data_IF_079740413953
#
_entry.id   IF_079740413953
#
_cell.length_a   1.000
_cell.length_b   1.000
_cell.length_c   1.000
_cell.angle_alpha   90.00
_cell.angle_beta   90.00
_cell.angle_gamma   90.00
#
_symmetry.space_group_name_H-M   'P 1'
#
loop_
_entity.id
_entity.type
_entity.pdbx_description
1 polymer ?
#
# COMPACT_ATOMS: atom_id res chain seq x y z
N UNK A 1 13.82 -4.17 -2.62
CA UNK A 1 13.20 -3.31 -2.43
C UNK A 1 13.12 -2.38 -3.33
N UNK A 2 12.17 -2.09 -3.78
CA UNK A 2 11.89 -1.05 -4.78
C UNK A 2 11.81 0.37 -4.07
N UNK A 3 12.15 1.60 -4.63
CA UNK A 3 12.03 2.68 -3.97
C UNK A 3 10.45 3.60 -4.13
N UNK A 4 9.96 3.79 -3.14
CA UNK A 4 8.59 3.99 -2.88
C UNK A 4 9.05 5.46 -2.15
N UNK A 5 8.59 6.47 -3.31
CA UNK A 5 8.57 7.81 -3.08
C UNK A 5 7.06 8.55 -1.99
N UNK A 6 7.50 9.29 -0.94
CA UNK A 6 6.72 9.62 -0.29
C UNK A 6 6.37 11.14 -0.34
N UNK A 7 7.71 11.95 -1.08
CA UNK A 7 7.30 13.61 -1.28
C UNK A 7 7.32 13.56 -2.94
N UNK A 8 6.51 14.85 -3.12
CA UNK A 8 6.87 15.11 -4.65
C UNK A 8 8.42 15.13 -5.34
N UNK A 9 8.96 15.46 -4.67
CA UNK A 9 10.69 15.44 -5.22
C UNK A 9 11.00 14.66 -4.90
N UNK A 10 10.39 13.35 -4.62
CA UNK A 10 11.13 12.00 -4.81
C UNK A 10 10.48 11.32 -5.31
N UNK A 11 9.61 11.72 -6.80
CA UNK A 11 8.75 10.58 -7.54
C UNK A 11 10.20 10.88 -8.00
N UNK A 12 11.24 11.53 -8.63
CA UNK A 12 12.25 11.50 -10.20
C UNK A 12 13.33 10.02 -9.63
N UNK A 13 12.87 9.58 -8.15
CA UNK A 13 13.57 8.04 -7.68
C UNK A 13 13.15 6.95 -8.36
N UNK A 14 11.34 7.32 -8.28
CA UNK A 14 10.95 6.07 -8.79
C UNK A 14 11.14 5.22 -9.92
N UNK A 15 11.25 3.60 -9.95
CA UNK A 15 11.87 3.21 -10.73
C UNK A 15 11.05 3.22 -12.14
N UNK A 16 11.33 3.40 -13.31
CA UNK A 16 10.86 3.08 -14.13
C UNK A 16 10.03 1.99 -14.79
N UNK A 17 9.89 1.87 -15.98
CA UNK A 17 8.93 0.86 -16.15
C UNK A 17 9.85 -0.40 -16.62
N UNK A 18 10.94 -0.21 -17.24
CA UNK A 18 11.65 -1.26 -17.29
C UNK A 18 12.92 -1.44 -16.42
N UNK A 19 13.43 -0.61 -15.32
CA UNK A 19 14.11 -1.40 -14.21
C UNK A 19 12.79 -2.48 -13.20
N UNK A 20 11.55 -1.87 -13.19
CA UNK A 20 10.24 -2.62 -12.41
C UNK A 20 10.79 -4.15 -13.37
N UNK A 21 10.83 -4.04 -14.64
CA UNK A 21 10.04 -5.18 -15.18
C UNK A 21 11.66 -6.03 -15.27
N UNK A 22 12.46 -5.35 -14.77
CA UNK A 22 14.27 -6.06 -14.77
C UNK A 22 13.81 -6.88 -13.69
N UNK A 23 13.67 -6.15 -12.30
CA UNK A 23 13.49 -6.32 -10.78
C UNK A 23 12.76 -7.13 -10.85
N UNK A 24 11.09 -7.48 -11.25
CA UNK A 24 10.57 -8.30 -11.36
C UNK A 24 11.06 -10.09 -11.81
N UNK A 25 11.49 -9.84 -13.09
CA UNK A 25 12.34 -10.52 -13.92
C UNK A 25 13.16 -11.93 -13.07
N UNK A 26 14.02 -10.81 -12.15
CA UNK A 26 15.00 -11.06 -11.55
C UNK A 26 14.84 -11.46 -10.09
N UNK A 27 13.80 -11.08 -9.16
CA UNK A 27 13.22 -11.46 -8.19
C UNK A 27 12.88 -13.02 -8.58
N UNK A 28 11.51 -13.13 -9.63
CA UNK A 28 11.53 -14.28 -9.97
C UNK A 28 12.35 -15.14 -10.04
N UNK A 29 13.64 -15.05 -11.08
CA UNK A 29 14.52 -16.00 -10.52
C UNK A 29 15.39 -16.33 -9.85
N UNK A 30 15.31 -15.36 -8.77
CA UNK A 30 16.03 -15.56 -7.46
C UNK A 30 15.15 -16.75 -6.71
N UNK A 31 13.88 -16.37 -7.04
CA UNK A 31 13.36 -17.35 -6.03
C UNK A 31 12.78 -18.63 -6.49
N UNK A 32 13.38 -18.98 -7.93
CA UNK A 32 13.57 -20.34 -8.59
C UNK A 32 15.06 -20.83 -8.28
N UNK A 33 15.81 -20.47 -8.15
CA UNK A 33 17.51 -20.76 -8.15
C UNK A 33 17.65 -20.64 -6.48
N UNK A 34 17.15 -19.48 -5.22
CA UNK A 34 17.92 -19.54 -4.30
C UNK A 34 16.75 -20.32 -3.27
N UNK A 35 16.10 -21.26 -3.84
CA UNK A 35 14.45 -21.58 -2.69
C UNK A 35 14.44 -21.58 -1.18
N UNK A 36 15.61 -21.65 -1.00
CA UNK A 36 16.22 -21.76 0.44
C UNK A 36 15.66 -20.16 1.62
N UNK A 37 15.69 -19.17 0.29
CA UNK A 37 15.45 -18.04 0.95
C UNK A 37 14.06 -17.59 0.46
N UNK A 38 13.60 -16.47 1.04
CA UNK A 38 12.54 -15.95 1.27
C UNK A 38 12.66 -14.18 0.47
N UNK A 39 12.10 -14.57 -0.63
CA UNK A 39 12.18 -12.57 -1.15
C UNK A 39 11.38 -12.03 -1.38
N UNK A 40 11.28 -11.07 -1.26
CA UNK A 40 9.54 -9.80 -1.14
C UNK A 40 9.94 -8.82 -2.13
N UNK A 41 8.98 -8.26 -3.04
CA UNK A 41 9.70 -7.39 -3.93
C UNK A 41 8.21 -6.55 -3.45
N UNK A 42 8.53 -5.38 -2.64
CA UNK A 42 7.33 -4.75 -2.32
C UNK A 42 7.84 -3.47 -2.87
N UNK A 43 6.96 -2.76 -4.01
CA UNK A 43 5.45 -2.95 -4.26
C UNK A 43 5.36 -3.82 -5.43
N UNK A 44 6.26 -3.93 -5.60
CA UNK A 44 6.17 -5.15 -7.30
C UNK A 44 5.23 -6.23 -7.20
N UNK A 45 5.10 -7.02 -5.82
CA UNK A 45 4.72 -8.14 -5.79
C UNK A 45 3.10 -8.21 -5.69
N UNK A 46 2.65 -6.38 -5.58
CA UNK A 46 1.35 -5.94 -6.11
C UNK A 46 0.29 -6.87 -7.19
N UNK A 47 0.80 -6.91 -8.39
CA UNK A 47 0.31 -7.30 -9.15
C UNK A 47 -0.87 -8.54 -9.13
N UNK A 48 0.28 -9.98 -8.66
CA UNK A 48 0.07 -11.20 -7.80
C UNK A 48 -1.06 -11.28 -7.50
N UNK A 49 -1.07 -10.13 -6.35
CA UNK A 49 -1.96 -9.99 -5.35
C UNK A 49 -3.05 -9.30 -5.74
N UNK A 50 -3.59 -9.18 -7.19
CA UNK A 50 -4.42 -8.23 -7.59
C UNK A 50 -4.65 -6.79 -6.99
N UNK A 51 -3.57 -6.36 -6.63
CA UNK A 51 -3.55 -5.15 -6.30
C UNK A 51 -2.84 -4.66 -4.86
N UNK A 52 -2.41 -3.59 -4.40
CA UNK A 52 -2.04 -3.07 -3.11
C UNK A 52 -3.00 -3.96 -1.96
N UNK A 53 -2.31 -4.54 -1.14
CA UNK A 53 -2.79 -5.58 0.00
C UNK A 53 -2.70 -4.23 1.41
N UNK A 54 -2.54 -3.43 1.37
CA UNK A 54 -3.02 -2.59 2.24
C UNK A 54 -4.44 -2.75 3.12
N UNK A 55 -4.87 -1.55 3.94
CA UNK A 55 -5.76 -1.61 4.27
C UNK A 55 -6.94 -2.66 4.74
N UNK A 56 -5.98 -3.36 5.11
CA UNK A 56 -6.16 -4.75 6.10
C UNK A 56 -6.94 -5.89 4.87
N UNK A 57 -6.22 -5.54 3.56
CA UNK A 57 -6.61 -6.37 2.71
C UNK A 57 -5.55 -8.36 2.80
N UNK A 58 -4.55 -7.48 3.16
CA UNK A 58 -2.67 -8.38 3.90
C UNK A 58 -2.95 -7.84 4.90
N UNK A 59 -2.45 -6.81 5.17
CA UNK A 59 -1.83 -6.17 6.42
C UNK A 59 -2.25 -4.66 6.50
N UNK A 60 -2.31 -4.18 8.12
CA UNK A 60 -2.70 -2.92 8.09
C UNK A 60 -1.11 -2.03 9.15
N UNK A 61 -1.24 -1.02 8.97
CA UNK A 61 -0.17 -0.59 10.14
C UNK A 61 -0.94 0.28 11.69
N UNK A 62 -0.20 0.31 12.52
CA UNK A 62 -0.69 0.92 13.66
C UNK A 62 0.51 1.71 13.99
N UNK A 63 0.44 3.11 14.28
CA UNK A 63 1.04 3.78 14.40
C UNK A 63 1.30 4.44 16.18
N UNK A 64 2.53 4.79 16.41
CA UNK A 64 2.91 4.87 17.55
C UNK A 64 1.61 5.85 18.59
N UNK A 65 1.09 6.39 18.33
CA UNK A 65 -0.51 6.78 19.29
C UNK A 65 -1.50 5.83 18.86
N UNK A 66 -1.10 4.68 18.40
CA UNK A 66 -2.35 3.67 18.24
C UNK A 66 -3.30 3.97 16.99
N UNK A 67 -2.80 4.85 16.05
CA UNK A 67 -4.04 4.73 15.09
C UNK A 67 -3.80 3.48 14.29
N UNK A 68 -5.06 3.36 13.37
CA UNK A 68 -4.70 2.33 12.61
C UNK A 68 -4.96 2.88 11.29
N UNK A 69 -3.53 2.72 10.35
CA UNK A 69 -3.43 3.33 9.31
C UNK A 69 -3.44 2.09 8.03
N UNK A 70 -3.90 2.50 6.69
CA UNK A 70 -3.94 1.51 5.19
C UNK A 70 -2.79 0.95 5.84
N UNK A 71 -1.58 1.45 5.80
CA UNK A 71 -0.31 1.45 5.45
C UNK A 71 1.07 2.40 5.75
N UNK A 72 2.27 2.33 6.02
CA UNK A 72 2.78 3.58 6.93
C UNK A 72 3.12 4.16 5.75
N UNK A 73 3.14 3.99 4.14
CA UNK A 73 2.98 5.41 3.45
C UNK A 73 2.23 5.89 3.24
N UNK A 74 0.80 5.59 3.98
CA UNK A 74 -0.78 6.17 3.95
C UNK A 74 -0.98 6.83 5.13
N UNK A 75 -0.49 7.96 6.25
CA UNK A 75 -1.10 7.98 7.61
C UNK A 75 -1.97 8.31 7.62
N UNK A 76 -3.01 7.88 7.11
CA UNK A 76 -4.55 8.21 7.64
C UNK A 76 -5.06 7.29 8.69
N UNK A 77 -5.80 7.99 9.57
CA UNK A 77 -6.17 6.89 10.36
C UNK A 77 -7.47 7.71 10.93
N UNK A 78 -8.96 7.02 11.06
CA UNK A 78 -9.85 7.33 11.47
C UNK A 78 -10.49 6.60 12.40
N UNK A 79 -9.76 5.38 12.97
CA UNK A 79 -9.86 4.74 14.31
C UNK A 79 -9.02 4.50 15.19
N UNK A 80 -8.50 4.07 16.03
CA UNK A 80 -7.63 4.19 17.09
C UNK A 80 -7.69 2.81 18.41
N UNK A 81 -6.57 2.03 18.55
CA UNK A 81 -7.17 0.75 18.67
C UNK A 81 -6.89 0.49 19.85
N UNK A 82 -6.74 2.03 20.48
CA UNK A 82 -7.08 1.89 21.97
C UNK A 82 -7.72 1.40 22.94
N UNK A 83 -9.31 2.18 21.70
CA UNK A 83 -10.43 2.32 22.02
C UNK A 83 -11.30 0.74 21.19
N UNK A 84 -10.84 0.20 20.24
CA UNK A 84 -11.76 -0.86 19.78
C UNK A 84 -10.47 -1.47 19.62
N UNK A 85 -11.51 -2.98 18.54
CA UNK A 85 -10.38 -4.16 18.59
C UNK A 85 -9.86 -3.99 17.31
N UNK A 86 -8.84 -4.76 16.94
CA UNK A 86 -7.83 -5.12 16.00
C UNK A 86 -9.24 -5.10 14.81
N UNK A 87 -10.36 -6.13 15.38
CA UNK A 87 -11.50 -6.26 14.33
C UNK A 87 -12.15 -5.09 13.62
N UNK A 88 -13.09 -4.60 14.57
CA UNK A 88 -13.44 -2.89 14.95
C UNK A 88 -12.40 -2.27 13.83
N UNK A 89 -11.10 -2.00 13.68
CA UNK A 89 -10.40 -1.57 12.59
C UNK A 89 -10.08 -1.67 11.47
N UNK A 90 -9.86 -3.28 11.30
CA UNK A 90 -10.47 -3.59 10.16
C UNK A 90 -11.33 -3.50 9.10
N UNK A 91 -12.31 -2.94 9.87
CA UNK A 91 -13.56 -2.52 9.03
C UNK A 91 -14.05 -1.02 9.44
N UNK A 92 -12.69 -0.07 9.44
CA UNK A 92 -12.91 1.05 9.50
C UNK A 92 -13.82 2.08 8.41
N UNK A 93 -14.42 3.01 8.40
CA UNK A 93 -15.18 3.55 7.32
C UNK A 93 -13.88 3.49 6.23
N UNK A 94 -12.66 4.24 6.81
CA UNK A 94 -11.68 4.35 5.66
C UNK A 94 -11.30 3.01 5.17
N UNK A 95 -10.84 2.10 5.83
CA UNK A 95 -10.19 0.61 5.27
C UNK A 95 -11.30 0.25 3.98
N UNK A 96 -12.60 0.41 4.79
CA UNK A 96 -13.88 0.17 4.05
C UNK A 96 -14.20 0.65 2.21
N UNK A 97 -14.08 2.03 2.62
CA UNK A 97 -13.84 3.07 1.34
C UNK A 97 -12.93 2.74 0.55
N UNK A 98 -11.09 2.47 1.34
CA UNK A 98 -10.47 2.04 0.21
C UNK A 98 -10.42 1.09 -0.73
N UNK A 99 -11.19 -0.35 0.11
CA UNK A 99 -11.42 -1.36 -0.32
C UNK A 99 -12.29 -1.80 -1.62
N UNK A 100 -13.35 -1.05 -0.72
CA UNK A 100 -14.95 -1.66 -2.05
C UNK A 100 -14.95 0.04 -3.00
N UNK A 101 -14.02 1.02 -2.98
CA UNK A 101 -13.62 2.18 -3.77
C UNK A 101 -13.21 1.59 -5.25
N UNK A 102 -12.83 0.25 -5.43
CA UNK A 102 -11.44 0.04 -5.89
C UNK A 102 -10.18 0.37 -6.20
N UNK A 103 -9.92 1.47 -5.26
CA UNK A 103 -8.64 2.64 -5.28
C UNK A 103 -7.76 1.48 -5.24
N UNK A 104 -7.41 0.60 -4.43
CA UNK A 104 -6.63 -0.67 -4.17
C UNK A 104 -6.02 -1.43 -5.20
N UNK A 105 -6.81 -1.26 -6.49
CA UNK A 105 -6.51 -2.24 -7.51
C UNK A 105 -6.29 -1.33 -8.94
N UNK A 106 -6.55 0.28 -8.74
CA UNK A 106 -6.22 1.16 -9.55
C UNK A 106 -4.47 1.14 -10.45
N UNK A 107 -4.48 0.59 -11.27
CA UNK A 107 -3.23 0.55 -12.33
C UNK A 107 -2.51 2.09 -11.71
N UNK A 108 -1.58 2.12 -11.44
CA UNK A 108 -0.28 3.29 -11.15
C UNK A 108 0.87 3.19 -11.84
N UNK A 109 1.61 4.59 -11.78
CA UNK A 109 2.68 4.36 -12.59
C UNK A 109 3.88 3.83 -12.23
N UNK A 110 4.31 3.05 -10.78
CA UNK A 110 4.83 2.71 -10.01
C UNK A 110 4.75 3.24 -8.41
N UNK A 111 5.87 2.82 -7.57
CA UNK A 111 5.66 3.22 -6.07
C UNK A 111 4.60 2.96 -5.46
N UNK A 112 3.77 3.56 -4.75
CA UNK A 112 2.75 3.41 -3.95
C UNK A 112 1.17 3.99 -4.45
N UNK A 113 -0.19 3.61 -4.95
CA UNK A 113 -0.66 3.48 -5.21
C UNK A 113 -1.98 4.63 -4.28
N UNK A 114 -1.65 4.12 -2.67
CA UNK A 114 -1.94 5.30 -1.89
C UNK A 114 -1.46 6.54 -1.77
N UNK A 115 -0.16 6.55 -2.39
CA UNK A 115 0.74 8.03 -2.32
C UNK A 115 0.36 8.50 -3.37
N UNK A 116 -0.24 8.21 -4.88
CA UNK A 116 -0.56 8.85 -5.51
C UNK A 116 -1.73 9.30 -5.97
N UNK A 117 -2.94 8.64 -4.70
CA UNK A 117 -4.30 8.77 -4.71
C UNK A 117 -4.22 9.54 -3.22
N UNK A 118 -3.58 10.10 -2.70
CA UNK A 118 -3.55 11.06 -1.33
C UNK A 118 -4.43 11.64 -0.96
N UNK A 119 -5.19 12.51 -2.46
CA UNK A 119 -6.29 13.44 -2.50
C UNK A 119 -7.42 12.86 -2.22
N UNK A 120 -7.71 11.44 -2.70
CA UNK A 120 -8.65 10.80 -2.63
C UNK A 120 -8.89 10.21 -1.08
N UNK A 121 -7.54 9.95 -0.91
CA UNK A 121 -7.59 9.32 0.70
C UNK A 121 -8.34 10.49 1.29
N UNK A 122 -7.49 11.76 1.46
CA UNK A 122 -7.56 12.79 2.41
C UNK A 122 -9.47 13.29 2.49
N UNK A 123 -9.87 13.15 0.92
CA UNK A 123 -11.52 13.54 0.61
C UNK A 123 -12.24 12.73 1.15
N UNK A 124 -11.77 11.35 1.21
CA UNK A 124 -12.30 10.24 2.17
C UNK A 124 -12.32 10.50 3.54
N UNK A 125 -11.62 10.41 4.18
CA UNK A 125 -10.84 11.00 5.34
C UNK A 125 -12.23 12.54 6.25
N UNK A 126 -11.94 13.47 5.38
CA UNK A 126 -13.10 14.45 5.54
C UNK A 126 -14.56 14.49 4.88
N UNK A 127 -15.24 12.69 5.02
CA UNK A 127 -16.67 12.56 4.41
C UNK A 127 -17.25 12.91 3.48
N UNK A 128 -16.18 13.38 2.75
CA UNK A 128 -16.85 13.18 0.91
C UNK A 128 -16.79 11.61 0.59
N UNK A 129 -17.84 11.43 0.36
CA UNK A 129 -18.44 10.22 -0.43
C UNK A 129 -17.70 10.12 -1.85
N UNK A 130 -16.73 9.10 -2.17
CA UNK A 130 -16.41 9.27 -3.61
C UNK A 130 -17.07 8.02 -4.79
#
# INVERSE_FOLDING_TARGET
>A
MEFVPVTDDSMELAPGEKERDYLQAEVARLRRERSEMVYIAFPGDEKGSGGCVAAGRGFFHINSHGGAEPCPFSPYSDINVRNTSLREAMHSPLFTALREGGILMDDHAGGCVLYEKRDLVESIMAGNTV
#
